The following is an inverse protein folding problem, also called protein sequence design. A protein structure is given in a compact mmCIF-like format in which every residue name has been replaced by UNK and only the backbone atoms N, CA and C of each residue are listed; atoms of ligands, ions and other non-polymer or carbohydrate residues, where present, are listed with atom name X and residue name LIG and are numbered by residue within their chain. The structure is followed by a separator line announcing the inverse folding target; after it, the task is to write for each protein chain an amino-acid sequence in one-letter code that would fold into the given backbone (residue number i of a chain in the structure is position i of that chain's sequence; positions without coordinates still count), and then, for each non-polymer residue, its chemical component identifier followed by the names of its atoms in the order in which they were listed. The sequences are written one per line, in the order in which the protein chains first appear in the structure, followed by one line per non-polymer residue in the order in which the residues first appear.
data_IF_275040684058
#
_entry.id   IF_275040684058
#
_cell.length_a   1.000
_cell.length_b   1.000
_cell.length_c   1.000
_cell.angle_alpha   90.00
_cell.angle_beta   90.00
_cell.angle_gamma   90.00
#
_symmetry.space_group_name_H-M   'P 1'
#
loop_
_entity.id
_entity.type
_entity.pdbx_description
1 polymer ?
#
# COMPACT_ATOMS: atom_id res chain seq x y z
N UNK A 1 20.50 4.30 19.75
CA UNK A 1 20.25 4.13 18.24
C UNK A 1 20.77 2.98 17.79
N UNK A 2 20.12 1.56 18.33
CA UNK A 2 19.97 0.20 17.29
C UNK A 2 19.43 0.54 16.50
N UNK A 3 19.38 -0.16 15.45
CA UNK A 3 18.56 -0.49 14.43
C UNK A 3 18.24 -2.27 14.38
N UNK A 4 17.08 -2.37 14.79
CA UNK A 4 16.63 -3.77 15.01
C UNK A 4 16.28 -4.31 13.83
N UNK A 5 16.39 -5.54 13.45
CA UNK A 5 15.99 -6.06 11.95
C UNK A 5 15.12 -7.54 13.07
N UNK A 6 14.34 -7.84 12.19
CA UNK A 6 13.61 -9.42 12.40
C UNK A 6 13.16 -9.87 10.97
N UNK A 7 13.65 -10.80 10.30
CA UNK A 7 13.42 -11.28 9.10
C UNK A 7 12.45 -12.23 9.50
N UNK A 8 11.29 -12.58 8.96
CA UNK A 8 10.20 -13.29 8.92
C UNK A 8 10.27 -14.47 7.99
N UNK A 9 10.86 -14.15 7.33
CA UNK A 9 10.84 -15.04 5.44
C UNK A 9 10.91 -16.75 6.16
N UNK A 10 11.89 -17.04 7.38
CA UNK A 10 11.82 -18.27 7.95
C UNK A 10 11.15 -18.22 8.93
N UNK A 11 10.38 -19.37 9.97
CA UNK A 11 9.70 -19.52 10.89
C UNK A 11 10.77 -19.91 11.60
N UNK A 12 10.34 -18.91 13.55
CA UNK A 12 11.08 -18.61 14.65
C UNK A 12 10.09 -17.94 15.28
N UNK A 13 10.99 -17.70 16.77
CA UNK A 13 10.53 -16.94 18.19
C UNK A 13 11.91 -15.46 18.07
N UNK A 14 11.97 -14.57 17.79
CA UNK A 14 12.57 -13.73 18.41
C UNK A 14 11.96 -12.74 19.69
N UNK A 15 13.10 -12.32 20.14
CA UNK A 15 13.10 -11.85 21.96
C UNK A 15 14.09 -10.21 21.51
N UNK A 16 13.47 -9.00 21.82
CA UNK A 16 14.23 -7.80 21.69
C UNK A 16 13.77 -7.10 23.55
N UNK A 17 14.89 -6.80 24.07
CA UNK A 17 14.57 -6.81 25.43
C UNK A 17 14.96 -5.33 25.88
N UNK A 18 15.59 -4.47 25.04
CA UNK A 18 16.49 -3.40 25.33
C UNK A 18 15.53 -2.06 24.29
N UNK A 19 14.67 -2.14 23.60
CA UNK A 19 13.96 -1.86 22.86
C UNK A 19 13.61 -0.37 23.02
N UNK A 20 14.14 0.88 22.88
CA UNK A 20 13.97 2.15 23.10
C UNK A 20 13.39 3.11 22.32
N UNK A 21 11.78 3.04 22.27
CA UNK A 21 10.80 3.63 21.11
C UNK A 21 11.35 4.98 20.83
N UNK A 22 11.80 5.80 21.70
CA UNK A 22 12.51 7.19 21.36
C UNK A 22 14.04 7.41 20.66
N UNK A 23 14.85 6.69 20.74
CA UNK A 23 15.89 6.31 20.27
C UNK A 23 16.23 5.42 19.05
N UNK A 24 15.58 3.91 18.73
CA UNK A 24 15.84 2.85 18.03
C UNK A 24 14.49 2.70 17.07
N UNK A 25 15.11 1.73 16.50
CA UNK A 25 14.10 1.68 15.06
C UNK A 25 14.42 -0.09 15.07
N UNK A 26 12.64 -0.36 14.76
CA UNK A 26 12.88 -1.49 14.41
C UNK A 26 12.46 -1.86 13.26
N UNK A 27 13.18 -2.68 12.29
CA UNK A 27 12.58 -3.20 10.78
C UNK A 27 11.72 -4.50 10.76
N UNK A 28 11.18 -4.78 10.43
CA UNK A 28 10.25 -5.92 10.15
C UNK A 28 10.14 -6.39 8.47
N UNK A 29 11.57 -7.72 8.38
CA UNK A 29 11.56 -7.76 7.02
C UNK A 29 10.94 -8.97 7.11
N UNK A 30 11.13 -9.60 5.25
CA UNK A 30 10.75 -10.51 5.00
C UNK A 30 9.59 -11.61 3.76
N UNK A 31 8.44 -10.02 3.40
CA UNK A 31 7.48 -9.55 3.16
C UNK A 31 7.52 -9.99 1.78
N UNK A 32 8.69 -9.93 1.13
CA UNK A 32 9.02 -10.12 -0.55
C UNK A 32 8.52 -9.06 -1.71
N UNK A 33 8.39 -7.98 -0.58
CA UNK A 33 7.84 -5.93 -1.38
C UNK A 33 6.85 -6.01 -1.34
N UNK A 34 5.50 -7.30 -1.07
CA UNK A 34 4.57 -6.90 -0.73
C UNK A 34 3.86 -7.80 0.28
N UNK A 35 3.59 -6.94 1.33
CA UNK A 35 3.43 -7.37 2.76
C UNK A 35 2.36 -7.97 2.78
N UNK A 36 1.43 -9.22 3.13
CA UNK A 36 0.15 -9.29 3.80
C UNK A 36 -0.45 -8.67 5.04
N UNK A 37 -0.77 -7.65 5.09
CA UNK A 37 -0.85 -6.82 6.10
C UNK A 37 -2.12 -8.07 7.12
N UNK A 38 -2.64 -8.94 6.68
CA UNK A 38 -3.82 -9.97 7.30
C UNK A 38 -3.24 -10.84 7.60
N UNK A 39 -1.61 -11.08 7.64
CA UNK A 39 -1.07 -12.12 8.31
C UNK A 39 -0.96 -11.29 9.91
N UNK A 40 -0.44 -10.16 9.92
CA UNK A 40 0.22 -10.00 11.22
C UNK A 40 -0.80 -9.43 11.90
N UNK A 41 -0.29 -9.97 13.03
CA UNK A 41 -0.87 -9.82 14.22
C UNK A 41 -0.01 -9.14 15.70
N UNK A 42 -0.72 -8.45 16.16
CA UNK A 42 0.02 -7.10 17.06
C UNK A 42 -0.93 -7.45 18.51
N UNK A 43 -0.08 -8.22 19.61
CA UNK A 43 -0.58 -8.47 20.55
C UNK A 43 -0.51 -7.58 22.15
N UNK A 44 -1.04 -7.15 22.49
CA UNK A 44 -0.23 -6.49 24.06
C UNK A 44 -0.51 -7.66 24.92
N UNK A 45 0.67 -7.64 25.56
CA UNK A 45 0.85 -8.55 27.07
C UNK A 45 1.51 -8.59 27.92
N UNK A 46 1.31 -9.02 29.04
CA UNK A 46 1.97 -8.39 30.21
C UNK A 46 3.75 -8.05 29.80
N UNK A 47 4.26 -6.96 30.11
CA UNK A 47 5.73 -7.17 29.94
C UNK A 47 5.79 -6.50 28.80
N UNK A 48 5.16 -6.28 27.78
CA UNK A 48 5.22 -5.91 26.20
C UNK A 48 4.55 -5.92 25.39
N UNK A 49 5.09 -6.18 24.21
CA UNK A 49 4.15 -6.30 22.75
C UNK A 49 4.26 -7.70 22.14
N UNK A 50 3.39 -8.31 21.54
CA UNK A 50 3.75 -9.46 20.67
C UNK A 50 3.63 -9.06 19.20
N UNK A 51 4.50 -9.41 18.60
CA UNK A 51 4.35 -9.04 16.66
C UNK A 51 4.00 -10.33 16.38
N UNK A 52 3.43 -11.27 15.52
CA UNK A 52 3.11 -12.36 15.28
C UNK A 52 2.80 -12.03 13.59
N UNK A 53 3.68 -12.99 12.71
CA UNK A 53 3.39 -12.93 11.69
C UNK A 53 3.14 -14.67 11.03
N UNK A 54 2.40 -14.64 9.79
CA UNK A 54 1.87 -16.43 9.58
C UNK A 54 3.04 -17.48 9.60
N UNK A 55 2.74 -18.56 9.71
CA UNK A 55 3.65 -19.47 10.03
C UNK A 55 3.99 -19.72 11.43
N UNK A 56 3.48 -19.68 12.75
CA UNK A 56 4.26 -19.26 13.43
C UNK A 56 5.52 -18.62 13.99
N UNK A 57 5.37 -17.54 13.23
CA UNK A 57 6.96 -16.42 13.62
C UNK A 57 6.12 -15.52 14.41
N UNK A 58 7.00 -15.34 15.47
CA UNK A 58 6.81 -13.94 16.49
C UNK A 58 7.87 -13.41 16.53
N UNK A 59 7.54 -12.25 17.29
CA UNK A 59 8.90 -11.00 17.99
C UNK A 59 8.01 -10.95 19.54
N UNK A 60 8.74 -10.77 20.08
CA UNK A 60 8.56 -10.31 21.73
C UNK A 60 9.19 -9.05 21.51
N UNK A 61 8.59 -8.25 22.00
CA UNK A 61 9.46 -6.47 22.14
C UNK A 61 9.11 -6.48 24.01
N UNK A 62 9.93 -6.50 24.63
CA UNK A 62 9.74 -6.19 26.32
C UNK A 62 10.07 -5.01 26.42
N UNK A 63 9.06 -4.28 27.30
CA UNK A 63 8.35 -3.38 28.24
C UNK A 63 7.92 -2.33 26.91
N UNK A 64 7.97 -3.24 26.16
CA UNK A 64 7.26 -1.95 24.64
C UNK A 64 5.49 -2.39 24.54
N UNK A 65 5.17 -1.18 24.63
CA UNK A 65 3.49 -1.27 24.32
C UNK A 65 3.01 -0.96 22.86
N UNK A 66 2.03 -1.58 22.61
CA UNK A 66 1.66 -1.35 21.14
C UNK A 66 1.71 0.10 20.54
N UNK A 67 1.09 0.76 21.47
CA UNK A 67 0.90 2.64 21.39
C UNK A 67 2.24 3.09 21.11
N UNK A 68 3.79 2.97 21.39
CA UNK A 68 4.66 3.28 21.62
C UNK A 68 5.43 2.83 20.14
N UNK A 69 4.88 2.37 18.92
CA UNK A 69 5.22 1.70 17.57
C UNK A 69 4.64 2.54 17.24
N UNK A 70 5.74 3.46 16.34
CA UNK A 70 5.34 5.00 15.64
C UNK A 70 5.76 5.05 14.05
N UNK A 71 5.34 5.63 13.30
CA UNK A 71 6.24 5.96 11.87
C UNK A 71 7.50 6.60 12.42
N UNK A 72 8.45 6.71 11.92
CA UNK A 72 9.75 6.78 12.47
C UNK A 72 10.67 5.69 13.40
N UNK A 73 10.07 5.20 14.09
CA UNK A 73 10.71 3.69 14.86
C UNK A 73 10.15 2.34 14.53
N UNK A 74 9.28 2.48 13.67
CA UNK A 74 9.17 0.94 13.23
C UNK A 74 8.84 0.92 11.44
N UNK A 75 10.06 0.13 10.44
CA UNK A 75 9.64 0.00 9.06
C UNK A 75 8.94 -1.16 8.91
N UNK A 76 8.02 -1.68 7.66
CA UNK A 76 8.79 -3.20 7.18
C UNK A 76 9.12 -3.28 6.20
N UNK A 77 9.57 -3.98 6.13
CA UNK A 77 10.40 -3.91 4.13
C UNK A 77 11.29 -3.19 3.86
N UNK A 78 11.75 -2.52 5.24
CA UNK A 78 12.37 -0.94 5.24
C UNK A 78 11.42 0.21 4.48
N UNK A 79 10.56 0.04 4.61
CA UNK A 79 9.37 0.89 4.27
C UNK A 79 8.44 1.26 5.69
N UNK A 80 9.20 3.17 5.33
CA UNK A 80 7.94 3.99 6.56
C UNK A 80 6.45 3.46 6.51
N UNK A 81 6.38 2.95 7.80
CA UNK A 81 4.75 3.16 8.06
C UNK A 81 4.08 4.68 7.91
N UNK A 82 3.36 5.17 6.84
CA UNK A 82 2.97 6.30 6.67
C UNK A 82 1.08 6.50 7.69
N UNK A 83 0.75 6.83 8.42
CA UNK A 83 -0.28 7.30 8.45
C UNK A 83 -1.02 8.40 9.02
N UNK A 84 -1.96 8.47 8.55
CA UNK A 84 -2.59 10.22 8.97
C UNK A 84 -2.35 10.63 10.66
N UNK A 85 -2.67 12.01 10.65
CA UNK A 85 -2.31 12.22 11.87
C UNK A 85 -2.69 12.07 13.12
N UNK A 86 -3.08 10.84 13.52
CA UNK A 86 -4.09 10.22 14.41
C UNK A 86 -3.13 9.69 15.76
N UNK A 87 -1.75 9.59 15.55
CA UNK A 87 -0.79 9.45 16.66
C UNK A 87 -1.51 7.58 16.98
N UNK A 88 -1.97 6.98 16.46
CA UNK A 88 -2.40 5.46 16.39
C UNK A 88 -1.17 4.46 16.81
N UNK A 89 -1.57 2.85 17.48
CA UNK A 89 -0.89 2.25 17.82
C UNK A 89 -0.54 1.13 16.64
N UNK A 90 0.38 0.16 16.71
CA UNK A 90 0.73 -0.81 15.52
C UNK A 90 -0.09 -1.76 15.34
N UNK A 91 -0.39 -1.77 16.37
CA UNK A 91 -2.20 -2.62 16.29
C UNK A 91 -3.39 -2.19 15.02
N UNK A 92 -3.00 -0.73 15.48
CA UNK A 92 -4.65 0.06 14.56
C UNK A 92 -3.88 0.50 13.27
N UNK A 93 -2.45 0.75 12.95
CA UNK A 93 -1.53 1.11 11.36
C UNK A 93 -1.96 -0.32 11.18
N UNK A 94 -1.48 -1.47 11.54
CA UNK A 94 -1.83 -3.13 10.88
C UNK A 94 -3.56 -2.95 10.36
N UNK A 95 -4.02 -2.94 11.21
CA UNK A 95 -5.19 -3.10 10.77
C UNK A 95 -6.44 -1.91 10.13
N UNK A 96 -5.78 -0.59 9.60
CA UNK A 96 -6.39 0.22 9.17
C UNK A 96 -5.37 -0.22 7.63
N UNK A 97 -4.24 -0.34 7.66
CA UNK A 97 -3.50 -1.02 6.41
C UNK A 97 -4.05 -2.20 5.45
N UNK A 98 -5.04 -2.61 6.31
CA UNK A 98 -5.83 -3.79 5.78
C UNK A 98 -7.30 -3.68 5.71
N UNK A 99 -7.87 -2.53 6.36
CA UNK A 99 -9.11 -2.32 6.80
C UNK A 99 -9.53 -0.76 7.10
N UNK A 100 -9.56 0.36 6.25
CA UNK A 100 -9.92 1.50 6.08
C UNK A 100 -9.60 2.24 5.12
N UNK A 101 -10.28 3.56 4.90
CA UNK A 101 -10.27 4.73 3.60
C UNK A 101 -8.69 5.50 4.29
N UNK A 102 -7.71 5.13 3.66
CA UNK A 102 -6.20 5.87 3.63
C UNK A 102 -5.67 7.06 2.45
N UNK A 103 -4.62 7.45 2.83
CA UNK A 103 -4.07 8.42 1.75
C UNK A 103 -2.90 8.33 1.71
N UNK A 104 -2.52 7.16 0.59
CA UNK A 104 -1.21 6.67 0.48
C UNK A 104 -0.53 7.77 -0.68
N UNK A 105 1.01 8.03 -0.09
CA UNK A 105 2.06 8.77 -1.36
C UNK A 105 3.07 8.63 -1.52
N UNK A 106 3.34 7.67 -2.35
CA UNK A 106 5.14 7.85 -3.02
C UNK A 106 6.12 9.17 -3.07
N UNK A 107 7.39 8.72 -3.49
CA UNK A 107 8.35 9.98 -3.27
C UNK A 107 8.83 9.81 -5.27
N UNK A 108 10.11 10.22 -5.22
CA UNK A 108 10.90 9.95 -5.99
C UNK A 108 11.85 9.36 -6.63
N UNK A 109 10.92 7.47 -6.02
CA UNK A 109 11.72 6.42 -6.75
C UNK A 109 10.32 5.76 -7.07
N UNK A 110 10.31 4.48 -7.62
CA UNK A 110 9.43 3.38 -7.87
C UNK A 110 8.81 2.75 -6.52
N UNK A 111 7.75 3.12 -6.34
CA UNK A 111 7.15 2.67 -5.30
C UNK A 111 5.85 1.45 -5.55
N UNK A 112 5.39 0.60 -4.39
CA UNK A 112 4.80 -0.21 -4.82
C UNK A 112 3.59 0.11 -3.28
N UNK A 113 2.39 0.12 -3.42
CA UNK A 113 1.29 0.56 -2.44
C UNK A 113 -0.08 -0.63 -3.03
N UNK A 114 -0.35 -1.11 -1.81
CA UNK A 114 -1.99 -2.02 -1.44
C UNK A 114 -2.88 -1.13 -0.75
N UNK A 115 -3.85 -0.45 -0.99
CA UNK A 115 -4.73 -0.03 -0.13
C UNK A 115 -5.66 -0.32 0.70
N UNK A 116 -6.10 -1.52 0.32
CA UNK A 116 -6.35 -2.56 1.02
C UNK A 116 -8.10 -2.97 1.01
N UNK A 117 -8.47 -2.65 1.80
CA UNK A 117 -10.31 -2.50 1.75
C UNK A 117 -10.89 -0.63 2.58
N UNK A 118 -11.96 -0.09 1.74
CA UNK A 118 -12.04 1.34 1.86
C UNK A 118 -11.79 2.05 1.14
N UNK A 119 -12.40 3.29 1.22
CA UNK A 119 -12.19 3.89 -0.04
C UNK A 119 -10.93 5.02 -0.05
N UNK A 120 -9.80 4.72 -1.00
CA UNK A 120 -8.36 4.89 -0.68
C UNK A 120 -8.10 6.37 -0.99
N UNK A 121 -7.30 6.51 -1.29
CA UNK A 121 -6.50 7.98 -2.41
C UNK A 121 -4.86 7.56 -2.08
N UNK A 122 -4.67 6.40 -3.27
CA UNK A 122 -3.01 6.50 -3.51
C UNK A 122 -2.49 7.25 -4.79
N UNK A 123 -1.57 7.54 -4.91
CA UNK A 123 -0.50 8.90 -5.55
C UNK A 123 0.98 7.91 -5.02
N UNK A 124 1.86 7.34 -6.50
CA UNK A 124 2.56 7.09 -6.99
C UNK A 124 3.61 8.77 -7.00
N UNK A 125 3.58 9.23 -7.62
CA UNK A 125 4.61 10.87 -7.75
C UNK A 125 5.22 10.30 -8.87
N UNK A 126 6.86 9.78 -8.81
CA UNK A 126 7.87 10.02 -9.59
C UNK A 126 8.16 8.76 -9.63
N UNK A 127 8.37 7.67 -10.41
CA UNK A 127 8.91 6.34 -10.23
C UNK A 127 8.07 5.78 -11.19
N UNK A 128 8.45 4.13 -11.62
CA UNK A 128 7.80 3.10 -12.21
C UNK A 128 6.80 2.77 -10.81
N UNK A 129 5.60 3.11 -10.62
CA UNK A 129 4.90 2.88 -9.16
C UNK A 129 3.82 1.48 -9.70
N UNK A 130 3.39 0.89 -8.68
CA UNK A 130 2.50 -0.31 -8.63
C UNK A 130 1.53 0.30 -8.13
N UNK A 131 0.24 0.49 -8.22
CA UNK A 131 -0.55 1.43 -7.21
C UNK A 131 -2.17 0.13 -7.40
N UNK A 132 -2.40 -0.50 -6.11
CA UNK A 132 -3.28 -1.18 -6.20
C UNK A 132 -4.28 -0.58 -4.91
N UNK A 133 -5.68 -0.21 -5.53
CA UNK A 133 -6.55 0.00 -4.63
C UNK A 133 -7.00 -1.04 -3.61
N UNK A 134 -8.19 -1.59 -4.16
CA UNK A 134 -8.52 -3.06 -3.29
C UNK A 134 -9.98 -2.90 -3.17
N UNK A 135 -10.37 -3.31 -2.07
CA UNK A 135 -12.05 -2.64 -1.95
C UNK A 135 -12.33 -1.92 -1.79
N UNK A 136 -13.15 -1.19 -2.24
CA UNK A 136 -13.45 -0.05 -1.72
C UNK A 136 -13.75 1.08 -3.20
N UNK A 137 -14.25 2.60 -3.53
CA UNK A 137 -14.09 3.42 -4.26
C UNK A 137 -12.95 4.14 -3.97
N UNK A 138 -11.86 3.45 -5.04
CA UNK A 138 -10.53 3.70 -4.61
C UNK A 138 -10.34 5.33 -5.85
N UNK A 139 -9.26 6.08 -5.45
CA UNK A 139 -8.38 7.17 -6.16
C UNK A 139 -7.12 7.17 -6.56
N UNK A 140 -6.57 6.48 -7.61
CA UNK A 140 -5.12 6.24 -7.56
C UNK A 140 -4.75 6.92 -9.17
N UNK A 141 -3.39 7.87 -8.79
CA UNK A 141 -2.77 8.35 -9.36
C UNK A 141 -1.36 8.25 -9.84
N UNK A 142 -0.92 7.82 -10.72
CA UNK A 142 0.54 7.35 -11.14
C UNK A 142 1.11 8.49 -11.53
N UNK A 143 1.43 9.77 -11.33
CA UNK A 143 1.71 11.06 -12.01
C UNK A 143 2.58 10.95 -13.17
N UNK A 144 3.38 10.39 -12.67
CA UNK A 144 4.84 10.63 -13.73
C UNK A 144 5.49 9.60 -14.11
N UNK A 145 6.14 8.97 -15.55
CA UNK A 145 6.99 7.50 -15.57
C UNK A 145 5.74 6.71 -15.83
N UNK A 146 6.53 5.73 -16.05
CA UNK A 146 5.72 4.39 -16.37
C UNK A 146 4.63 3.30 -15.25
N UNK A 147 3.42 3.52 -15.20
CA UNK A 147 2.68 3.36 -13.91
C UNK A 147 1.95 2.40 -14.23
N UNK A 148 1.61 1.39 -13.13
CA UNK A 148 0.46 0.32 -13.16
C UNK A 148 -0.77 0.59 -12.14
N UNK A 149 -1.47 0.55 -12.23
CA UNK A 149 -3.02 1.21 -11.43
C UNK A 149 -3.84 0.06 -11.45
N UNK A 150 -4.08 -0.43 -10.52
CA UNK A 150 -5.16 -1.71 -10.81
C UNK A 150 -6.23 -1.10 -9.41
N UNK A 151 -7.40 -0.85 -9.87
CA UNK A 151 -8.53 -0.58 -8.98
C UNK A 151 -8.82 -1.54 -8.04
N UNK A 152 -9.14 -2.27 -8.34
CA UNK A 152 -9.74 -3.84 -7.78
C UNK A 152 -10.88 -3.67 -7.34
N UNK A 153 -12.40 -3.82 -6.78
CA UNK A 153 -13.59 -3.57 -6.25
C UNK A 153 -13.91 -2.39 -6.17
N UNK A 154 -15.29 -1.92 -6.52
CA UNK A 154 -15.74 -0.65 -6.35
C UNK A 154 -15.50 0.40 -7.73
N UNK A 155 -16.15 1.39 -7.78
CA UNK A 155 -16.35 2.55 -8.24
C UNK A 155 -15.55 3.16 -8.50
N UNK A 156 -14.66 2.95 -9.12
CA UNK A 156 -12.49 3.63 -8.63
C UNK A 156 -12.19 4.47 -9.85
N UNK A 157 -11.47 5.77 -9.57
CA UNK A 157 -11.14 6.42 -10.36
C UNK A 157 -9.56 6.38 -10.45
N UNK A 158 -9.03 5.68 -11.85
CA UNK A 158 -7.77 5.65 -12.31
C UNK A 158 -7.02 6.72 -12.96
N UNK A 159 -5.78 7.23 -12.76
CA UNK A 159 -5.17 8.46 -13.10
C UNK A 159 -3.95 8.38 -13.74
N UNK A 160 -3.01 7.51 -14.53
CA UNK A 160 -1.87 7.07 -15.30
C UNK A 160 -0.94 8.84 -15.15
N UNK A 161 -1.90 9.72 -15.74
CA UNK A 161 -0.99 10.86 -15.77
C UNK A 161 -0.17 11.03 -16.73
N UNK A 162 1.19 10.86 -16.48
CA UNK A 162 2.39 11.05 -17.81
C UNK A 162 3.57 9.78 -17.79
N UNK A 163 3.14 8.98 -19.14
CA UNK A 163 3.43 7.87 -18.73
C UNK A 163 3.59 7.41 -20.04
N UNK A 164 4.09 5.90 -19.90
CA UNK A 164 3.27 4.73 -21.02
C UNK A 164 2.37 3.41 -19.44
N UNK A 165 1.38 4.01 -19.36
CA UNK A 165 0.55 3.74 -18.37
C UNK A 165 0.14 2.04 -18.75
N UNK A 166 -0.45 1.10 -17.21
CA UNK A 166 -1.53 0.31 -17.46
C UNK A 166 -2.60 0.38 -16.40
N UNK A 167 -3.56 0.41 -17.08
CA UNK A 167 -4.55 1.14 -16.16
C UNK A 167 -5.53 -0.35 -15.96
N UNK A 168 -6.00 -0.97 -14.93
CA UNK A 168 -7.08 -1.93 -14.68
C UNK A 168 -8.41 -1.29 -13.62
N UNK A 169 -9.42 -1.25 -14.08
CA UNK A 169 -10.56 -0.98 -13.25
C UNK A 169 -10.70 -2.14 -12.78
N UNK A 170 -11.83 -2.89 -12.79
CA UNK A 170 -11.27 -4.24 -11.87
C UNK A 170 -13.14 -4.57 -12.01
N UNK A 171 -13.69 -4.73 -10.93
CA UNK A 171 -15.06 -5.18 -10.69
C UNK A 171 -15.84 -3.24 -10.23
N UNK A 172 -16.54 -3.06 -10.83
CA UNK A 172 -17.96 -1.92 -10.26
C UNK A 172 -17.74 -0.81 -11.73
N UNK A 173 -17.98 0.20 -11.49
CA UNK A 173 -18.44 1.19 -12.69
C UNK A 173 -17.35 2.53 -12.58
N UNK A 174 -16.34 1.74 -13.20
CA UNK A 174 -14.46 2.30 -13.14
C UNK A 174 -14.62 4.43 -13.99
N UNK A 175 -13.61 4.71 -13.69
CA UNK A 175 -13.24 6.09 -14.78
C UNK A 175 -11.87 5.61 -14.81
N UNK A 176 -11.58 5.91 -15.69
CA UNK A 176 -9.92 5.34 -16.31
C UNK A 176 -9.69 6.77 -17.26
N UNK A 177 -8.38 7.28 -16.83
CA UNK A 177 -7.78 8.49 -17.56
C UNK A 177 -6.38 7.68 -17.73
N UNK A 178 -6.15 7.55 -18.81
CA UNK A 178 -4.66 7.27 -19.14
C UNK A 178 -3.62 8.19 -19.02
N UNK A 179 -3.77 9.26 -19.55
CA UNK A 179 -3.16 10.66 -19.43
C UNK A 179 -2.36 10.76 -20.90
N UNK A 180 -0.97 11.04 -20.36
CA UNK A 180 -0.38 11.76 -21.92
C UNK A 180 0.58 10.35 -21.85
N UNK A 181 0.91 10.53 -23.24
CA UNK A 181 1.29 9.11 -24.00
C UNK A 181 0.33 8.21 -24.28
N UNK A 182 1.04 6.79 -24.66
CA UNK A 182 0.39 5.59 -25.23
C UNK A 182 0.08 4.75 -23.95
N UNK A 183 -1.17 4.62 -24.01
CA UNK A 183 -1.50 4.14 -22.30
C UNK A 183 -2.60 2.81 -22.71
N UNK A 184 -2.83 2.15 -21.54
CA UNK A 184 -2.91 0.74 -21.54
C UNK A 184 -4.51 0.67 -20.64
N UNK A 185 -5.81 0.65 -21.49
CA UNK A 185 -6.89 0.67 -20.14
C UNK A 185 -7.72 -0.19 -20.29
N UNK A 186 -7.97 -1.16 -19.35
CA UNK A 186 -8.75 -2.18 -19.20
C UNK A 186 -9.79 -1.90 -18.13
N UNK A 187 -10.84 -1.81 -18.92
CA UNK A 187 -12.29 -1.41 -17.91
C UNK A 187 -13.23 -2.54 -16.63
N UNK A 188 -12.90 -3.43 -16.70
CA UNK A 188 -13.27 -4.89 -15.92
C UNK A 188 -14.79 -5.50 -16.54
N UNK A 189 -14.86 -5.48 -15.20
CA UNK A 189 -16.63 -5.80 -14.97
C UNK A 189 -17.76 -4.53 -14.44
N UNK A 190 -18.25 -4.40 -15.50
CA UNK A 190 -18.82 -3.14 -14.88
C UNK A 190 -19.60 -2.30 -15.81
N UNK A 191 -19.86 -0.82 -16.16
CA UNK A 191 -20.23 0.16 -16.93
C UNK A 191 -19.21 1.70 -16.56
N UNK A 192 -17.79 1.04 -17.59
CA UNK A 192 -16.91 1.75 -16.98
C UNK A 192 -16.72 3.18 -18.17
N UNK A 193 -15.97 3.89 -17.70
CA UNK A 193 -15.89 5.45 -18.14
C UNK A 193 -14.59 5.56 -18.89
N UNK A 194 -14.36 5.50 -19.69
CA UNK A 194 -12.79 6.06 -20.34
C UNK A 194 -12.64 7.19 -21.03
N UNK A 195 -11.91 8.15 -20.47
CA UNK A 195 -11.93 9.72 -20.38
C UNK A 195 -10.11 10.09 -21.20
N UNK A 196 -11.00 10.73 -22.75
CA UNK A 196 -9.71 10.78 -23.36
C UNK A 196 -9.24 12.38 -23.33
N UNK A 197 -8.36 12.75 -23.36
CA UNK A 197 -7.90 14.20 -23.42
C UNK A 197 -7.09 14.32 -24.83
N UNK A 198 -7.64 15.02 -25.93
CA UNK A 198 -6.71 14.88 -27.25
C UNK A 198 -6.08 16.14 -27.18
N UNK A 199 -6.03 16.99 -25.90
CA UNK A 199 -4.86 18.21 -25.64
C UNK A 199 -3.52 17.39 -25.18
N UNK A 200 -3.49 16.27 -24.72
CA UNK A 200 -2.21 15.85 -24.83
C UNK A 200 -1.58 14.46 -25.65
N UNK A 201 -0.19 14.93 -26.08
CA UNK A 201 0.26 13.64 -26.97
C UNK A 201 -0.07 12.20 -26.48
N UNK A 202 -0.65 11.13 -27.32
CA UNK A 202 -0.98 9.72 -26.72
C UNK A 202 -2.07 8.95 -28.00
N UNK A 203 -1.86 7.87 -28.17
CA UNK A 203 -2.87 6.77 -28.43
C UNK A 203 -3.07 5.75 -28.03
N UNK A 204 -4.20 5.43 -26.68
CA UNK A 204 -4.64 4.51 -25.79
C UNK A 204 -5.17 3.68 -26.62
N UNK A 205 -4.87 2.49 -26.00
CA UNK A 205 -5.54 0.83 -26.05
C UNK A 205 -6.38 0.90 -25.11
N UNK A 206 -7.79 1.14 -25.19
CA UNK A 206 -8.70 0.38 -24.66
C UNK A 206 -9.16 -1.24 -24.95
N UNK A 207 -9.06 -2.28 -24.29
CA UNK A 207 -8.48 -3.61 -24.48
C UNK A 207 -9.62 -4.31 -24.37
N UNK A 208 -10.35 -4.07 -24.02
CA UNK A 208 -12.05 -4.69 -23.04
C UNK A 208 -13.14 -4.24 -23.50
N UNK A 209 -13.19 -2.53 -24.30
CA UNK A 209 -14.21 -2.70 -24.84
C UNK A 209 -15.72 -2.84 -24.87
N UNK A 210 -16.46 -2.85 -24.58
CA UNK A 210 -17.30 -3.93 -25.02
C UNK A 210 -19.50 -2.95 -24.73
N UNK A 211 -19.18 -2.71 -26.12
CA UNK A 211 -20.31 -1.55 -27.02
C UNK A 211 -21.76 -2.42 -26.99
N UNK A 212 -22.39 -3.53 -26.08
CA UNK A 212 -23.23 -4.34 -25.99
C UNK A 212 -24.32 -4.37 -25.01
#
# INVERSE_FOLDING_TARGET
MANFTQDFSAPGAGTITDFNPSEDTLDLQGFGGNPDFSEISVTSTDGGTVIGFGGNSTLFVEGVTPDQFRPGNVTIDGRELKVGPSGRDLGSIVKDLAEGNDLLSGGLKNDTFDGGAGDDVIRGQMGHDYLKGGEGDDQLFGMRNKDTLEGGAGDDLLDGGRGIDRLDGGTGDDTLIGGGANDFLTGGEGSDTFVQNFAVSGNDIITDFNPS
#
